data_IF_213816774299
#
_entry.id   IF_213816774299
#
_cell.length_a   1.000
_cell.length_b   1.000
_cell.length_c   1.000
_cell.angle_alpha   90.00
_cell.angle_beta   90.00
_cell.angle_gamma   90.00
#
_symmetry.space_group_name_H-M   'P 1'
#
loop_
_entity.id
_entity.type
_entity.pdbx_description
1 polymer ?
#
# COMPACT_ATOMS: atom_id res chain seq x y z
N UNK A 1 47.15 1.28 -6.58
CA UNK A 1 46.14 0.16 -6.81
C UNK A 1 45.39 -0.35 -5.31
N UNK A 2 46.22 -0.20 -4.70
CA UNK A 2 45.37 -0.65 -2.98
C UNK A 2 43.89 0.54 -2.65
N UNK A 3 44.45 1.91 -3.09
CA UNK A 3 43.03 2.33 -2.98
C UNK A 3 41.73 2.43 -3.95
N UNK A 4 42.23 1.79 -5.24
CA UNK A 4 41.04 1.57 -6.07
C UNK A 4 40.37 0.25 -5.38
N UNK A 5 41.33 -1.08 -4.66
CA UNK A 5 40.67 -2.23 -4.06
C UNK A 5 39.96 -1.92 -2.85
N UNK A 6 40.63 -1.42 -2.32
CA UNK A 6 39.22 -0.67 -1.39
C UNK A 6 37.86 -0.08 -1.30
N UNK A 7 38.24 0.73 -2.43
CA UNK A 7 37.10 1.51 -2.72
C UNK A 7 36.00 0.12 -3.35
N UNK A 8 36.64 -0.45 -3.87
CA UNK A 8 35.67 -1.73 -4.93
C UNK A 8 35.18 -2.46 -4.01
N UNK A 9 36.09 -3.12 -3.30
CA UNK A 9 35.31 -3.79 -1.75
C UNK A 9 34.46 -3.46 -0.93
N UNK A 10 34.59 -1.87 -0.55
CA UNK A 10 33.32 -0.92 -0.31
C UNK A 10 31.85 -1.06 -0.92
N UNK A 11 31.81 -0.61 -2.25
CA UNK A 11 30.87 -0.55 -2.71
C UNK A 11 30.11 -1.89 -3.08
N UNK A 12 30.74 -2.92 -3.10
CA UNK A 12 30.28 -4.14 -2.74
C UNK A 12 29.55 -5.03 -1.51
N UNK A 13 30.50 -4.36 -0.21
CA UNK A 13 29.84 -4.56 0.34
C UNK A 13 28.64 -4.03 1.12
N UNK A 14 28.74 -2.57 0.72
CA UNK A 14 27.35 -1.93 0.85
C UNK A 14 26.39 -2.08 0.02
N UNK A 15 26.24 -2.80 -0.92
CA UNK A 15 25.06 -3.15 -2.14
C UNK A 15 24.76 -4.28 -1.45
N UNK A 16 25.66 -5.27 -0.81
CA UNK A 16 25.15 -6.59 -0.61
C UNK A 16 24.36 -6.34 1.00
N UNK A 17 24.96 -5.59 1.46
CA UNK A 17 23.98 -4.83 2.96
C UNK A 17 23.04 -4.17 2.31
N UNK A 18 22.82 -3.56 1.77
CA UNK A 18 21.45 -2.87 0.89
C UNK A 18 20.60 -3.93 0.42
N UNK A 19 20.93 -4.73 -0.36
CA UNK A 19 20.12 -5.94 -1.05
C UNK A 19 19.70 -6.98 -0.17
N UNK A 20 20.28 -7.30 1.43
CA UNK A 20 20.01 -8.12 2.28
C UNK A 20 18.94 -7.63 2.96
N UNK A 21 19.22 -6.37 3.55
CA UNK A 21 18.40 -5.37 4.42
C UNK A 21 16.96 -5.18 3.79
N UNK A 22 17.02 -5.16 2.44
CA UNK A 22 15.58 -4.99 1.70
C UNK A 22 14.66 -6.05 1.03
N UNK A 23 15.83 -7.11 1.11
CA UNK A 23 14.55 -8.34 0.87
C UNK A 23 14.59 -8.93 2.20
N UNK A 24 15.26 -9.13 3.19
CA UNK A 24 14.94 -9.71 4.78
C UNK A 24 13.48 -8.58 5.19
N UNK A 25 13.82 -6.92 5.10
CA UNK A 25 12.25 -6.07 5.72
C UNK A 25 11.39 -6.83 4.95
N UNK A 26 11.43 -6.41 3.80
CA UNK A 26 9.75 -6.61 3.19
C UNK A 26 9.26 -7.93 2.68
N UNK A 27 10.26 -8.98 2.62
CA UNK A 27 10.21 -10.49 3.32
C UNK A 27 9.27 -10.49 4.35
N UNK A 28 9.38 -10.33 5.38
CA UNK A 28 8.70 -10.16 7.04
C UNK A 28 7.49 -9.40 6.79
N UNK A 29 7.40 -8.17 6.11
CA UNK A 29 6.25 -7.94 5.96
C UNK A 29 5.19 -8.49 5.19
N UNK A 30 5.86 -9.05 4.05
CA UNK A 30 4.77 -10.26 3.52
C UNK A 30 4.24 -11.43 4.24
N UNK A 31 5.48 -11.76 5.09
CA UNK A 31 4.79 -12.91 5.52
C UNK A 31 4.09 -12.70 6.63
N UNK A 32 4.25 -11.42 7.46
CA UNK A 32 2.93 -11.27 8.61
C UNK A 32 1.57 -10.89 7.88
N UNK A 33 2.01 -10.33 6.59
CA UNK A 33 0.32 -10.28 5.92
C UNK A 33 -0.02 -11.80 5.77
N UNK A 34 0.69 -12.43 5.13
CA UNK A 34 -0.26 -13.84 4.67
C UNK A 34 -0.09 -14.30 6.13
N UNK A 35 0.75 -14.42 7.25
CA UNK A 35 0.39 -15.19 8.34
C UNK A 35 -1.02 -14.39 8.73
N UNK A 36 -1.42 -13.38 9.08
CA UNK A 36 -2.98 -12.57 9.12
C UNK A 36 -4.06 -13.25 8.26
N UNK A 37 -3.85 -13.78 7.10
CA UNK A 37 -4.75 -14.30 6.21
C UNK A 37 -5.99 -13.74 5.83
N UNK A 38 -7.22 -13.73 5.81
CA UNK A 38 -8.13 -12.93 5.52
C UNK A 38 -8.73 -12.03 6.02
N UNK A 39 -8.27 -11.51 7.06
CA UNK A 39 -8.44 -10.03 7.78
C UNK A 39 -7.60 -9.00 7.21
N UNK A 40 -6.70 -9.48 6.56
CA UNK A 40 -5.75 -7.99 6.13
C UNK A 40 -5.97 -7.50 4.91
N UNK A 41 -6.91 -8.34 3.85
CA UNK A 41 -7.37 -7.89 2.32
C UNK A 41 -8.69 -7.55 3.03
N UNK A 42 -9.16 -6.60 3.70
CA UNK A 42 -10.60 -5.99 3.86
C UNK A 42 -10.14 -4.41 3.97
N UNK A 43 -8.75 -3.98 4.17
CA UNK A 43 -8.54 -2.54 3.42
C UNK A 43 -7.85 -2.33 2.76
N UNK A 44 -8.56 -1.63 1.53
CA UNK A 44 -7.17 -1.39 0.49
C UNK A 44 -6.01 -0.89 0.79
N UNK A 45 -5.86 0.18 1.25
CA UNK A 45 -4.22 0.83 1.67
C UNK A 45 -3.00 -0.93 1.97
N UNK A 46 -3.87 -1.73 2.95
CA UNK A 46 -3.28 -2.82 3.05
C UNK A 46 -2.82 -3.91 2.19
N UNK A 47 -3.49 -3.80 1.02
CA UNK A 47 -3.45 -4.75 -0.14
C UNK A 47 -2.29 -3.80 -0.96
N UNK A 48 -2.31 -2.40 -0.92
CA UNK A 48 -1.12 -1.68 -1.47
C UNK A 48 0.17 -1.86 -0.70
N UNK A 49 -0.33 -2.23 0.55
CA UNK A 49 1.50 -2.01 1.17
C UNK A 49 1.78 -3.55 0.85
N UNK A 50 1.14 -4.34 0.91
CA UNK A 50 1.36 -5.88 0.44
C UNK A 50 2.06 -5.81 -0.57
N UNK A 51 1.49 -5.44 -1.97
CA UNK A 51 1.71 -5.51 -2.91
C UNK A 51 3.58 -4.57 -3.53
N UNK A 52 3.50 -3.16 -2.62
CA UNK A 52 4.62 -2.74 -2.22
C UNK A 52 5.76 -3.47 -1.64
N UNK A 53 5.34 -4.21 -0.31
CA UNK A 53 6.78 -5.29 -0.34
C UNK A 53 7.08 -6.11 -1.07
N UNK A 54 5.88 -6.80 -1.96
CA UNK A 54 6.32 -8.01 -2.63
C UNK A 54 7.05 -7.69 -4.10
N UNK A 55 6.94 -6.44 -4.33
CA UNK A 55 7.68 -5.56 -5.41
C UNK A 55 9.41 -5.37 -4.83
N UNK A 56 9.48 -5.04 -3.40
CA UNK A 56 10.40 -4.48 -2.89
C UNK A 56 11.49 -5.76 -2.98
N UNK A 57 10.63 -6.64 -2.55
CA UNK A 57 11.53 -8.04 -2.24
C UNK A 57 11.52 -8.50 -3.77
N UNK A 58 10.82 -8.46 -4.76
CA UNK A 58 11.65 -8.90 -5.71
C UNK A 58 12.71 -7.86 -6.41
N UNK A 59 12.54 -6.70 -6.29
CA UNK A 59 13.62 -5.98 -6.49
C UNK A 59 15.09 -5.84 -5.87
N UNK A 60 14.91 -6.39 -4.98
CA UNK A 60 15.80 -6.77 -3.61
C UNK A 60 17.20 -7.70 -4.01
N UNK A 61 16.21 -8.77 -4.25
CA UNK A 61 15.93 -9.78 -5.13
C UNK A 61 16.98 -9.95 -6.42
N UNK A 62 16.35 -9.57 -7.54
CA UNK A 62 17.25 -8.81 -8.60
C UNK A 62 18.33 -8.18 -8.64
N UNK A 63 18.30 -7.38 -7.59
CA UNK A 63 19.47 -6.59 -7.47
C UNK A 63 20.46 -7.46 -7.36
N UNK A 64 20.24 -8.24 -6.05
CA UNK A 64 21.60 -8.82 -5.28
C UNK A 64 21.77 -9.99 -5.99
N UNK A 65 20.92 -10.68 -7.32
CA UNK A 65 21.48 -11.54 -8.38
C UNK A 65 22.23 -10.30 -9.52
N UNK A 66 21.92 -9.57 -9.61
CA UNK A 66 23.08 -8.62 -10.55
C UNK A 66 24.34 -8.34 -9.97
N UNK A 67 24.33 -8.03 -8.50
CA UNK A 67 25.70 -8.08 -8.08
C UNK A 67 26.73 -8.73 -7.78
N UNK A 68 25.62 -10.38 -8.09
CA UNK A 68 26.62 -11.72 -7.47
C UNK A 68 27.07 -12.22 -9.24
N UNK A 69 25.87 -11.92 -9.48
CA UNK A 69 26.36 -13.23 -11.13
C UNK A 69 26.95 -12.05 -12.46
N UNK A 70 27.61 -11.13 -12.03
CA UNK A 70 28.20 -10.22 -13.37
C UNK A 70 29.30 -10.53 -13.70
N UNK A 71 29.42 -11.48 -14.17
CA UNK A 71 30.90 -11.77 -14.81
C UNK A 71 30.93 -11.83 -16.13
N UNK A 72 31.56 -10.77 -16.81
CA UNK A 72 31.81 -9.91 -18.34
C UNK A 72 32.63 -11.12 -18.80
N UNK A 73 32.92 -12.26 -18.28
CA UNK A 73 33.51 -13.10 -18.84
C UNK A 73 32.51 -13.84 -19.60
N UNK A 74 31.70 -14.28 -19.35
CA UNK A 74 30.14 -14.67 -19.90
C UNK A 74 29.88 -14.53 -21.48
N UNK A 75 30.29 -13.03 -21.61
CA UNK A 75 29.86 -12.40 -22.78
C UNK A 75 31.03 -12.82 -23.85
N UNK A 76 31.89 -13.29 -23.63
CA UNK A 76 33.40 -13.30 -24.51
C UNK A 76 32.91 -14.03 -25.99
N UNK A 77 31.60 -15.01 -25.85
CA UNK A 77 31.76 -15.78 -27.39
C UNK A 77 30.99 -14.87 -28.43
N UNK A 78 30.28 -13.70 -27.74
CA UNK A 78 29.76 -12.47 -28.58
C UNK A 78 28.29 -12.84 -29.74
N UNK A 79 27.67 -14.03 -28.93
CA UNK A 79 26.86 -15.19 -30.01
C UNK A 79 25.19 -14.00 -29.63
N UNK A 80 24.44 -14.18 -30.24
CA UNK A 80 23.01 -13.90 -30.11
C UNK A 80 22.51 -13.80 -28.61
N UNK A 81 22.68 -15.18 -27.79
CA UNK A 81 22.55 -15.01 -26.68
C UNK A 81 23.32 -13.68 -25.90
N UNK A 82 24.58 -13.91 -26.03
CA UNK A 82 25.37 -12.84 -25.56
C UNK A 82 25.06 -11.53 -26.13
N UNK A 83 24.62 -10.71 -27.07
CA UNK A 83 24.15 -10.01 -27.19
C UNK A 83 22.83 -9.66 -26.04
N UNK A 84 22.03 -10.73 -25.95
CA UNK A 84 20.49 -10.83 -25.43
C UNK A 84 21.54 -10.53 -23.77
N UNK A 85 22.02 -11.22 -23.34
CA UNK A 85 22.24 -10.87 -21.59
C UNK A 85 23.10 -9.48 -21.88
N UNK A 86 23.86 -9.07 -22.66
CA UNK A 86 24.10 -7.64 -22.33
C UNK A 86 23.20 -6.22 -22.73
N UNK A 87 22.26 -6.76 -23.38
CA UNK A 87 20.70 -5.80 -23.27
C UNK A 87 20.30 -5.71 -22.09
N UNK A 88 19.74 -6.92 -21.62
CA UNK A 88 18.67 -7.35 -21.00
C UNK A 88 19.42 -7.23 -19.59
N UNK A 89 20.25 -7.76 -19.42
CA UNK A 89 20.55 -7.91 -17.89
C UNK A 89 21.95 -7.45 -17.08
N UNK A 90 23.02 -7.01 -18.14
CA UNK A 90 23.88 -5.61 -18.26
C UNK A 90 23.20 -4.54 -18.08
N UNK A 91 22.65 -4.58 -19.16
CA UNK A 91 21.57 -3.19 -18.72
C UNK A 91 20.94 -3.00 -17.52
N UNK A 92 20.80 -4.08 -16.72
CA UNK A 92 19.55 -3.45 -15.86
C UNK A 92 18.50 -3.52 -15.66
N UNK A 93 18.04 -3.67 -17.37
CA UNK A 93 16.46 -3.16 -17.36
C UNK A 93 15.23 -3.66 -16.30
N UNK A 94 15.46 -4.84 -16.18
CA UNK A 94 14.49 -5.15 -14.97
C UNK A 94 14.63 -4.89 -13.42
N UNK A 95 15.69 -4.04 -12.96
CA UNK A 95 15.83 -3.39 -11.48
C UNK A 95 15.43 -2.27 -12.23
N UNK A 96 15.80 -1.49 -12.76
CA UNK A 96 15.44 0.03 -13.18
C UNK A 96 13.67 -0.14 -13.54
N UNK A 97 13.47 -1.27 -13.96
CA UNK A 97 11.83 -1.53 -14.48
C UNK A 97 11.16 -1.29 -13.12
N UNK A 98 11.88 -2.36 -12.16
CA UNK A 98 11.59 -2.39 -10.52
C UNK A 98 11.43 -1.46 -9.90
N UNK A 99 12.06 -0.53 -9.88
CA UNK A 99 12.19 0.40 -8.89
C UNK A 99 11.50 1.49 -9.52
N UNK A 100 10.62 1.89 -10.96
CA UNK A 100 9.86 2.44 -11.39
C UNK A 100 8.18 1.72 -11.02
N UNK A 101 8.52 1.10 -10.71
CA UNK A 101 7.28 0.13 -10.52
C UNK A 101 7.08 0.73 -9.11
N UNK A 102 7.91 -0.12 -8.10
CA UNK A 102 7.88 0.80 -6.88
C UNK A 102 7.45 1.81 -6.32
N UNK A 103 8.05 2.80 -7.41
CA UNK A 103 7.57 4.35 -7.01
C UNK A 103 6.44 4.90 -7.18
N UNK A 104 5.80 4.16 -8.31
CA UNK A 104 4.79 3.99 -9.22
C UNK A 104 3.62 3.91 -8.10
N UNK A 105 3.88 2.85 -7.42
CA UNK A 105 2.81 2.35 -6.39
C UNK A 105 3.09 2.91 -5.31
N UNK A 106 4.03 3.62 -4.85
CA UNK A 106 4.16 4.56 -3.53
C UNK A 106 3.19 5.85 -4.04
N UNK A 107 3.01 6.25 -4.99
CA UNK A 107 2.26 7.32 -5.52
C UNK A 107 0.82 6.79 -5.66
N UNK A 108 0.40 5.41 -5.80
CA UNK A 108 -0.89 5.07 -5.60
C UNK A 108 -1.33 4.72 -4.35
N UNK A 109 -0.44 4.30 -3.31
CA UNK A 109 -0.63 4.58 -1.82
C UNK A 109 -0.94 5.48 -1.38
N UNK A 110 -0.03 6.93 -2.01
CA UNK A 110 -0.15 8.30 -1.46
C UNK A 110 -1.89 8.90 -2.05
N UNK A 111 -2.42 8.94 -3.30
CA UNK A 111 -3.40 9.07 -3.88
C UNK A 111 -5.09 7.93 -3.04
N UNK A 112 -4.66 6.96 -3.09
CA UNK A 112 -5.42 6.23 -1.95
C UNK A 112 -5.61 6.72 -0.61
N UNK A 113 -4.97 6.55 0.06
CA UNK A 113 -4.53 7.73 1.12
C UNK A 113 -5.28 8.73 1.09
N UNK A 114 -5.39 9.70 0.08
CA UNK A 114 -5.55 10.93 0.13
C UNK A 114 -7.55 10.77 -0.31
N UNK A 115 -7.65 10.22 -1.54
CA UNK A 115 -9.13 9.89 -1.58
C UNK A 115 -10.01 9.32 -0.06
N UNK A 116 -9.15 8.52 0.56
CA UNK A 116 -10.19 7.91 1.66
C UNK A 116 -9.92 8.94 2.78
N UNK A 117 -9.22 9.99 3.23
CA UNK A 117 -9.03 10.98 3.67
C UNK A 117 -10.18 12.08 2.98
N UNK A 118 -9.68 12.82 2.34
CA UNK A 118 -10.09 14.14 1.60
C UNK A 118 -11.61 13.98 0.97
N UNK A 119 -12.16 12.69 0.65
CA UNK A 119 -13.39 12.70 -0.13
C UNK A 119 -13.80 10.75 0.26
N UNK A 120 -14.35 10.96 1.77
CA UNK A 120 -14.61 9.71 2.42
C UNK A 120 -15.84 9.15 2.08
N UNK A 121 -16.57 9.62 1.21
CA UNK A 121 -18.09 9.52 0.45
C UNK A 121 -17.54 8.78 -0.65
N UNK A 122 -16.90 9.51 -1.48
CA UNK A 122 -16.52 8.92 -2.85
C UNK A 122 -15.66 7.60 -2.44
N UNK A 123 -14.45 7.72 -1.71
CA UNK A 123 -13.98 6.75 -1.89
C UNK A 123 -14.84 5.05 -1.49
N UNK A 124 -15.15 5.62 -0.36
CA UNK A 124 -16.59 4.34 0.21
C UNK A 124 -16.99 4.03 -0.94
N UNK A 125 -18.07 4.39 -1.93
CA UNK A 125 -19.10 4.35 -2.47
C UNK A 125 -18.34 3.79 -4.26
N UNK A 126 -17.02 4.10 -4.71
CA UNK A 126 -16.61 4.14 -5.70
C UNK A 126 -15.06 2.99 -5.39
N UNK A 127 -14.40 2.95 -4.41
CA UNK A 127 -13.26 1.77 -4.32
C UNK A 127 -13.77 0.32 -4.48
N UNK A 128 -13.88 -0.75 -5.00
CA UNK A 128 -13.82 -2.09 -5.37
C UNK A 128 -12.48 -2.91 -5.45
N UNK A 129 -12.78 -3.96 -4.90
CA UNK A 129 -11.47 -5.17 -5.07
C UNK A 129 -10.66 -4.90 -6.26
N UNK A 130 -11.66 -5.00 -7.44
CA UNK A 130 -11.46 -5.28 -8.66
C UNK A 130 -10.69 -4.00 -9.62
N UNK A 131 -11.00 -2.81 -8.55
CA UNK A 131 -10.64 -1.45 -9.06
C UNK A 131 -8.85 -1.69 -8.36
N UNK A 132 -8.77 -1.84 -7.31
CA UNK A 132 -7.49 -1.86 -6.55
C UNK A 132 -7.09 -2.78 -7.51
N UNK A 133 -7.07 -4.02 -7.55
CA UNK A 133 -5.94 -4.68 -8.24
C UNK A 133 -5.91 -4.34 -9.62
N UNK A 134 -6.62 -4.03 -10.22
CA UNK A 134 -6.68 -3.39 -11.70
C UNK A 134 -5.45 -2.13 -11.55
N UNK A 135 -5.63 -1.29 -10.64
CA UNK A 135 -4.44 0.12 -10.34
C UNK A 135 -3.27 -0.77 -10.37
N UNK A 136 -2.89 -1.78 -9.53
CA UNK A 136 -1.78 -2.28 -9.13
C UNK A 136 -0.75 -2.62 -10.23
N UNK A 137 -1.79 -2.98 -11.50
CA UNK A 137 -1.03 -3.68 -12.76
C UNK A 137 -0.32 -2.50 -13.51
N UNK A 138 -1.44 -1.29 -13.53
CA UNK A 138 -0.26 -0.12 -14.21
C UNK A 138 0.70 0.48 -13.95
N UNK A 139 1.19 0.36 -12.60
CA UNK A 139 2.97 0.54 -12.46
C UNK A 139 3.68 -0.46 -13.36
N UNK A 140 3.05 -1.60 -13.33
CA UNK A 140 4.15 -2.79 -14.11
C UNK A 140 4.10 -2.20 -15.77
N UNK A 141 2.67 -2.18 -16.41
CA UNK A 141 2.98 -1.53 -17.53
C UNK A 141 3.28 -0.24 -18.12
N UNK A 142 2.84 0.39 -17.21
CA UNK A 142 4.16 1.95 -17.75
C UNK A 142 5.59 1.64 -17.28
N UNK A 143 5.94 1.16 -15.92
CA UNK A 143 7.55 1.10 -15.99
C UNK A 143 8.22 0.56 -17.13
N UNK A 144 7.61 -1.18 -17.31
CA UNK A 144 8.24 -1.55 -18.29
C UNK A 144 8.36 -1.33 -19.84
N UNK A 145 6.80 -0.82 -19.98
CA UNK A 145 7.08 0.00 -21.28
C UNK A 145 8.05 1.22 -21.14
N UNK A 146 8.35 2.32 -20.24
CA UNK A 146 9.14 3.34 -20.02
C UNK A 146 10.59 2.81 -20.18
N UNK A 147 11.27 1.83 -19.17
CA UNK A 147 12.26 1.34 -19.78
C UNK A 147 12.90 0.34 -21.11
N UNK A 148 11.80 0.48 -21.74
CA UNK A 148 12.45 -0.42 -22.56
C UNK A 148 12.75 0.47 -23.93
N UNK A 149 13.11 1.60 -23.61
CA UNK A 149 14.02 2.46 -24.21
C UNK A 149 15.74 1.86 -24.11
N UNK A 150 15.81 1.60 -22.65
CA UNK A 150 17.47 1.40 -22.70
C UNK A 150 18.08 -0.32 -23.15
N UNK A 151 17.12 -1.03 -23.45
CA UNK A 151 18.12 -1.98 -23.87
C UNK A 151 19.02 -1.87 -24.98
N UNK A 152 18.08 -1.51 -25.91
CA UNK A 152 18.69 -1.26 -27.39
C UNK A 152 19.84 -0.42 -27.46
N UNK A 153 19.92 0.66 -26.21
CA UNK A 153 21.14 1.50 -26.13
C UNK A 153 22.56 0.90 -25.75
N UNK A 154 21.93 -0.20 -25.26
CA UNK A 154 23.67 -1.09 -24.61
C UNK A 154 24.16 -1.79 -25.84
N UNK A 155 25.09 -2.02 -26.02
CA UNK A 155 26.04 -2.41 -26.82
C UNK A 155 27.28 -3.84 -26.29
N UNK A 156 27.20 -4.74 -27.18
CA UNK A 156 28.13 -5.66 -26.77
C UNK A 156 29.76 -5.21 -27.59
N UNK A 157 30.47 -4.82 -27.26
CA UNK A 157 32.28 -4.77 -27.84
C UNK A 157 33.00 -6.02 -26.67
N UNK A 158 33.36 -7.32 -27.87
CA UNK A 158 34.38 -8.30 -26.72
C UNK A 158 33.73 -8.95 -25.59
N UNK A 159 34.09 -8.36 -24.73
CA UNK A 159 33.74 -8.88 -23.34
C UNK A 159 32.67 -7.49 -22.42
N UNK A 160 33.11 -6.66 -23.64
CA UNK A 160 32.49 -4.94 -22.56
C UNK A 160 31.09 -4.60 -23.04
N UNK A 161 30.00 -4.58 -22.29
CA UNK A 161 28.80 -4.10 -22.38
C UNK A 161 28.56 -2.91 -22.01
N UNK A 162 28.17 -1.66 -23.16
CA UNK A 162 27.86 -0.38 -22.35
C UNK A 162 27.31 0.63 -23.13
N UNK A 163 26.34 1.35 -22.61
CA UNK A 163 25.59 2.12 -23.17
C UNK A 163 26.49 3.01 -24.43
N UNK A 164 25.61 2.76 -25.65
CA UNK A 164 26.22 3.56 -26.78
C UNK A 164 24.95 4.33 -27.36
N UNK A 165 24.71 5.84 -27.69
CA UNK A 165 23.82 6.53 -27.99
C UNK A 165 24.08 6.60 -29.27
N UNK A 166 23.13 6.26 -29.82
CA UNK A 166 23.08 6.60 -31.76
C UNK A 166 23.12 8.15 -32.00
N UNK A 167 22.69 9.01 -31.07
CA UNK A 167 22.77 10.88 -31.09
C UNK A 167 22.91 11.45 -30.25
N UNK A 168 23.52 12.25 -30.18
CA UNK A 168 24.02 13.26 -28.94
C UNK A 168 22.87 13.61 -28.68
N UNK A 169 22.26 14.02 -28.75
CA UNK A 169 20.68 14.66 -28.01
C UNK A 169 19.74 13.88 -27.33
N UNK A 170 19.71 12.29 -27.75
CA UNK A 170 18.88 11.23 -27.26
C UNK A 170 19.21 11.44 -25.73
N UNK A 171 20.80 10.92 -25.57
CA UNK A 171 21.07 11.15 -24.17
C UNK A 171 20.39 11.87 -23.21
N UNK A 172 20.69 13.48 -23.32
CA UNK A 172 20.00 14.41 -22.47
C UNK A 172 18.24 14.35 -22.68
N UNK A 173 17.84 13.75 -23.93
CA UNK A 173 16.50 13.59 -23.53
C UNK A 173 15.98 12.49 -23.02
N UNK A 174 16.19 11.78 -23.01
CA UNK A 174 16.17 10.23 -21.97
C UNK A 174 16.39 10.98 -20.60
N UNK A 175 17.15 11.15 -20.37
CA UNK A 175 17.97 11.90 -19.23
C UNK A 175 17.01 12.96 -18.52
N UNK A 176 16.27 14.06 -19.47
CA UNK A 176 15.14 14.56 -18.56
C UNK A 176 14.03 13.16 -18.76
N UNK A 177 13.27 13.08 -19.74
CA UNK A 177 12.49 12.44 -19.34
C UNK A 177 12.23 11.25 -17.92
N UNK A 178 13.47 10.55 -17.62
CA UNK A 178 13.54 9.47 -16.52
C UNK A 178 13.46 10.48 -15.85
N UNK A 179 14.17 11.92 -15.32
CA UNK A 179 14.05 12.55 -14.59
C UNK A 179 13.22 13.20 -13.76
N UNK A 180 11.83 13.42 -15.07
CA UNK A 180 10.68 14.03 -14.70
C UNK A 180 9.42 12.89 -14.65
N UNK A 181 9.74 11.36 -15.32
CA UNK A 181 8.76 10.48 -14.52
C UNK A 181 8.75 9.53 -13.79
N UNK A 182 10.43 9.53 -13.37
CA UNK A 182 11.04 8.58 -12.02
C UNK A 182 11.12 9.53 -10.94
N UNK A 183 11.02 10.71 -10.98
CA UNK A 183 11.49 11.80 -9.57
C UNK A 183 10.37 12.94 -9.60
N UNK A 184 10.50 13.90 -10.68
CA UNK A 184 9.84 15.02 -10.39
C UNK A 184 8.02 14.62 -10.11
N UNK A 185 7.73 14.28 -11.55
CA UNK A 185 6.18 14.13 -10.87
C UNK A 185 5.51 12.98 -10.13
N UNK A 186 6.39 11.81 -9.45
CA UNK A 186 5.73 10.68 -8.09
C UNK A 186 6.30 11.92 -7.09
N UNK A 187 7.29 12.97 -7.14
CA UNK A 187 7.59 13.72 -5.83
C UNK A 187 6.63 14.14 -5.44
N UNK A 188 6.31 15.30 -7.01
CA UNK A 188 5.27 16.38 -6.30
C UNK A 188 3.60 15.78 -6.37
N UNK A 189 3.15 14.73 -6.73
CA UNK A 189 2.40 14.01 -6.36
C UNK A 189 2.35 13.90 -5.05
N UNK A 190 2.83 12.80 -4.68
CA UNK A 190 3.31 12.21 -3.28
C UNK A 190 3.11 13.86 -2.12
N UNK A 191 3.85 15.03 -2.23
CA UNK A 191 3.69 16.18 -1.59
C UNK A 191 2.41 16.94 -1.30
N UNK A 192 2.18 17.07 -2.75
CA UNK A 192 0.67 17.27 -2.83
C UNK A 192 -0.34 16.74 -2.01
N UNK A 193 -0.64 15.37 -2.14
CA UNK A 193 -1.19 14.68 -1.58
C UNK A 193 -1.24 14.36 -0.23
N UNK A 194 0.11 14.64 0.58
CA UNK A 194 -0.21 14.58 1.52
C UNK A 194 0.66 15.64 2.64
N UNK A 195 0.33 17.20 1.76
CA UNK A 195 0.71 18.05 2.23
C UNK A 195 -1.12 18.08 2.63
N UNK A 196 -1.72 17.80 1.77
CA UNK A 196 -3.59 18.37 2.07
C UNK A 196 -4.01 17.32 2.99
N UNK A 197 -3.60 15.84 2.78
CA UNK A 197 -3.93 14.97 3.92
C UNK A 197 -3.70 15.72 5.33
N UNK A 198 -2.27 16.41 5.62
CA UNK A 198 -2.05 16.99 6.71
C UNK A 198 -3.09 18.05 7.47
N UNK A 199 -3.11 19.14 6.06
CA UNK A 199 -3.88 19.95 6.41
C UNK A 199 -5.50 19.40 7.03
N UNK A 200 -5.67 18.76 6.40
CA UNK A 200 -7.36 18.43 6.71
C UNK A 200 -7.27 17.50 7.60
N UNK A 201 -6.50 16.54 7.92
CA UNK A 201 -6.41 16.06 9.69
C UNK A 201 -5.89 16.90 10.97
N UNK A 202 -5.25 18.02 10.69
CA UNK A 202 -5.32 19.54 11.93
C UNK A 202 -7.18 19.95 12.39
N UNK A 203 -7.08 20.20 10.67
CA UNK A 203 -8.70 20.60 10.99
C UNK A 203 -9.69 19.93 11.23
N UNK A 204 -9.66 18.26 11.52
CA UNK A 204 -11.04 17.29 11.64
C UNK A 204 -10.41 17.50 13.43
N UNK A 205 -8.97 17.57 13.77
CA UNK A 205 -8.34 17.27 14.91
C UNK A 205 -9.30 18.76 15.99
N UNK A 206 -8.86 19.83 15.28
CA UNK A 206 -9.58 20.78 16.20
C UNK A 206 -10.82 21.19 16.22
N UNK A 207 -11.44 20.72 15.60
CA UNK A 207 -12.60 20.64 15.34
C UNK A 207 -13.82 19.58 16.53
N UNK A 208 -12.68 18.54 16.09
CA UNK A 208 -12.89 17.55 17.54
C UNK A 208 -12.85 17.94 19.06
N UNK A 209 -11.80 18.55 18.90
CA UNK A 209 -11.44 19.15 20.48
C UNK A 209 -12.76 20.48 21.32
N UNK A 210 -12.50 21.11 19.90
CA UNK A 210 -13.80 21.98 20.19
C UNK A 210 -15.13 21.84 20.93
N UNK A 211 -15.52 20.23 19.73
CA UNK A 211 -16.62 19.64 20.04
C UNK A 211 -16.73 19.07 21.72
N UNK A 212 -15.68 18.61 22.05
CA UNK A 212 -15.17 18.12 22.98
C UNK A 212 -14.98 18.67 24.50
N UNK A 213 -14.87 20.01 24.00
CA UNK A 213 -14.93 21.31 25.44
C UNK A 213 -16.12 21.70 25.14
N UNK A 214 -16.93 21.84 24.08
CA UNK A 214 -18.17 22.53 24.31
C UNK A 214 -18.97 21.45 25.15
N UNK A 215 -18.65 20.31 24.60
CA UNK A 215 -19.63 19.16 25.18
C UNK A 215 -19.33 19.07 27.36
N UNK A 216 -18.35 19.50 27.53
CA UNK A 216 -17.60 19.50 28.75
C UNK A 216 -18.54 20.49 29.25
N UNK A 217 -18.76 21.40 28.95
CA UNK A 217 -18.85 22.87 29.63
C UNK A 217 -20.48 23.21 29.33
N UNK A 218 -21.30 21.88 28.84
CA UNK A 218 -22.54 22.02 28.68
C UNK A 218 -23.08 20.99 30.17
N UNK A 219 -22.20 19.95 29.61
CA UNK A 219 -21.97 18.91 30.85
C UNK A 219 -22.43 19.88 32.53
N UNK A 220 -21.24 20.73 32.22
CA UNK A 220 -21.19 21.23 33.81
C UNK A 220 -22.36 22.35 33.71
N UNK A 221 -22.43 22.89 32.93
CA UNK A 221 -23.85 24.20 33.30
C UNK A 221 -25.00 23.30 33.66
N UNK A 222 -25.53 22.27 33.17
CA UNK A 222 -26.88 21.24 33.49
C UNK A 222 -26.25 21.12 34.42
N UNK A 223 -25.15 20.99 35.23
CA UNK A 223 -25.27 19.89 36.50
C UNK A 223 -25.26 21.65 37.57
N UNK A 224 -25.24 22.37 37.43
CA UNK A 224 -25.05 23.21 37.65
C UNK A 224 -27.19 23.95 37.86
N UNK A 225 -27.30 23.69 37.14
CA UNK A 225 -28.92 24.20 36.86
C UNK A 225 -29.96 23.14 37.47
N UNK A 226 -29.16 22.19 37.55
CA UNK A 226 -29.89 20.76 38.24
C UNK A 226 -29.95 20.84 39.70
N UNK A 227 -31.29 21.22 40.48
CA UNK A 227 -31.73 21.98 41.64
C UNK A 227 -31.78 20.61 42.90
N UNK A 228 -30.66 20.43 43.40
CA UNK A 228 -30.79 19.20 44.30
C UNK A 228 -32.16 18.78 45.26
N UNK A 229 -33.10 19.93 44.87
CA UNK A 229 -34.87 19.44 45.23
C UNK A 229 -35.98 19.42 44.47
N UNK A 230 -35.48 18.70 43.64
CA UNK A 230 -36.56 17.69 42.42
C UNK A 230 -36.45 16.37 42.68
N UNK A 231 -36.12 16.21 43.86
CA UNK A 231 -37.21 14.36 43.94
C UNK A 231 -38.55 14.39 43.75
N UNK A 232 -38.61 13.54 42.96
CA UNK A 232 -39.92 12.59 42.70
C UNK A 232 -40.50 12.18 44.20
N UNK A 233 -40.91 12.99 44.91
CA UNK A 233 -41.57 12.01 46.08
C UNK A 233 -41.62 10.20 46.15
N UNK A 234 -41.09 9.63 46.69
CA UNK A 234 -41.74 8.21 46.73
C UNK A 234 -42.76 8.06 47.59
N UNK A 235 -43.72 7.49 46.61
CA UNK A 235 -44.98 7.41 47.18
C UNK A 235 -44.70 5.42 47.66
N UNK A 236 -44.96 5.90 48.92
CA UNK A 236 -44.70 4.47 49.76
C UNK A 236 -46.29 4.04 49.35
N UNK A 237 -46.09 2.97 48.85
CA UNK A 237 -47.47 1.92 49.24
C UNK A 237 -46.91 0.84 49.47
N UNK A 238 -46.80 0.13 51.06
CA UNK A 238 -46.92 -0.75 51.73
C UNK A 238 -48.41 -1.81 50.70
N UNK A 239 -48.05 -3.19 50.33
CA UNK A 239 -48.58 -4.09 51.34
C UNK A 239 -48.44 -5.54 50.03
N UNK A 240 -47.77 -6.17 50.82
CA UNK A 240 -47.37 -7.82 50.01
C UNK A 240 -48.26 -8.51 51.38
N UNK A 241 -49.25 -9.76 50.42
CA UNK A 241 -49.61 -10.92 50.92
C UNK A 241 -48.44 -11.69 50.84
N UNK A 242 -47.90 -12.26 51.65
CA UNK A 242 -47.74 -13.65 51.81
C UNK A 242 -48.54 -14.61 51.18
N UNK A 243 -48.40 -15.90 49.92
CA UNK A 243 -48.78 -16.92 50.09
C UNK A 243 -47.65 -18.15 49.44
N UNK A 244 -46.88 -18.76 50.46
CA UNK A 244 -46.84 -20.13 50.56
C UNK A 244 -46.17 -21.08 49.48
N UNK A 245 -45.00 -21.91 49.09
CA UNK A 245 -44.65 -22.85 48.63
C UNK A 245 -44.96 -24.18 48.63
N UNK A 246 -44.90 -25.24 47.98
CA UNK A 246 -44.09 -26.18 47.63
C UNK A 246 -43.48 -26.72 46.02
N UNK A 247 -42.45 -26.75 45.83
CA UNK A 247 -41.77 -27.60 45.29
C UNK A 247 -42.56 -28.47 43.61
N UNK A 248 -41.37 -28.54 42.67
CA UNK A 248 -40.23 -29.65 42.20
C UNK A 248 -39.74 -29.53 40.87
N UNK A 249 -38.70 -28.74 40.44
CA UNK A 249 -37.56 -29.24 39.94
C UNK A 249 -38.38 -29.44 38.14
N UNK A 250 -37.21 -28.83 37.11
CA UNK A 250 -37.14 -29.51 35.90
C UNK A 250 -37.05 -28.22 34.97
N UNK A 251 -35.50 -28.12 34.88
CA UNK A 251 -35.24 -27.63 33.06
C UNK A 251 -35.01 -26.63 32.49
N UNK A 252 -34.44 -25.64 32.26
CA UNK A 252 -33.82 -24.08 31.62
C UNK A 252 -33.79 -24.68 29.96
N UNK A 253 -34.85 -24.36 29.26
CA UNK A 253 -34.46 -24.39 27.72
C UNK A 253 -35.33 -23.09 27.59
N UNK A 254 -34.42 -22.17 27.28
CA UNK A 254 -35.34 -20.72 26.24
C UNK A 254 -35.31 -20.67 24.73
N UNK A 255 -36.35 -19.95 24.94
CA UNK A 255 -37.89 -20.37 23.64
C UNK A 255 -37.48 -19.37 22.87
N UNK A 256 -37.68 -19.83 21.64
CA UNK A 256 -37.51 -19.41 19.82
C UNK A 256 -38.21 -17.93 20.31
N UNK A 257 -37.80 -16.76 19.60
CA UNK A 257 -38.65 -15.61 18.60
C UNK A 257 -37.77 -15.10 17.20
N UNK A 258 -38.33 -15.19 16.22
CA UNK A 258 -38.59 -14.40 15.57
C UNK A 258 -37.92 -13.27 15.20
N UNK A 259 -37.83 -13.61 13.73
CA UNK A 259 -37.38 -12.52 12.70
C UNK A 259 -38.03 -12.94 11.19
N UNK A 260 -39.21 -12.25 11.01
CA UNK A 260 -39.68 -12.33 9.61
C UNK A 260 -39.56 -11.12 8.98
N UNK A 261 -39.33 -11.17 7.52
CA UNK A 261 -39.73 -10.01 6.51
C UNK A 261 -37.93 -9.91 5.92
N UNK A 262 -37.93 -10.84 4.96
CA UNK A 262 -37.57 -10.44 3.43
C UNK A 262 -38.26 -10.36 2.58
N UNK A 263 -38.89 -9.54 1.86
CA UNK A 263 -39.12 -8.90 0.46
C UNK A 263 -38.29 -9.20 -0.58
N UNK A 264 -37.99 -9.82 -1.41
CA UNK A 264 -37.42 -10.31 -2.61
C UNK A 264 -38.21 -9.92 -3.65
N UNK A 265 -37.45 -9.00 -4.50
CA UNK A 265 -38.13 -8.82 -6.09
C UNK A 265 -36.55 -9.14 -6.65
N UNK A 266 -35.91 -9.34 -7.77
CA UNK A 266 -36.84 -10.62 -8.82
C UNK A 266 -35.74 -10.77 -9.88
N UNK A 267 -35.16 -12.11 -10.39
CA UNK A 267 -34.37 -12.36 -11.02
C UNK A 267 -34.98 -12.47 -12.49
N UNK A 268 -34.61 -11.55 -13.60
CA UNK A 268 -35.01 -11.50 -15.00
C UNK A 268 -34.31 -12.04 -15.73
N UNK A 269 -33.52 -13.23 -16.28
CA UNK A 269 -32.56 -13.73 -17.28
C UNK A 269 -33.34 -13.32 -18.74
N UNK A 270 -31.96 -12.82 -19.46
CA UNK A 270 -32.31 -12.81 -20.80
C UNK A 270 -31.16 -12.86 -21.79
N UNK A 271 -30.27 -13.94 -21.92
CA UNK A 271 -30.22 -14.58 -23.15
C UNK A 271 -30.18 -13.68 -24.07
N UNK A 272 -28.70 -14.14 -24.74
CA UNK A 272 -28.67 -13.50 -26.19
C UNK A 272 -28.65 -12.88 -27.25
N UNK A 273 -27.79 -12.03 -27.37
CA UNK A 273 -26.99 -12.02 -28.86
C UNK A 273 -25.45 -11.56 -28.87
#
# INVERSE_FOLDING_TARGET
MTTHLRTLHGLITINIVIGTCGFLGNSVVVIVFLARGKKTFKNWTQMYILHQSSIDCLASMVFLLLRYFNDSATLAAGGRRQILICKIWFSEYFLWSLFMVSTYNLVLVSLERFLAIVFPVLHRNHMSRRKVLATMVVPWLWAFTFQSYWPPVYELFGTDCFPVWPQRWLQPFFGVLTFLFEYFLPLMVMLISYGTIIYKLKGMSDKRENQASRMQADTRNSNLTADPTSYPAISTISNMPTQENPRTNGTLKPAKKEANIYSKPSKTSLRLL
#
